data_IF_438490645034
#
_entry.id   IF_438490645034
#
_cell.length_a   1.000
_cell.length_b   1.000
_cell.length_c   1.000
_cell.angle_alpha   90.00
_cell.angle_beta   90.00
_cell.angle_gamma   90.00
#
_symmetry.space_group_name_H-M   'P 1'
#
loop_
_entity.id
_entity.type
_entity.pdbx_description
1 polymer ?
#
# COMPACT_ATOMS: atom_id res chain seq x y z
N UNK A 1 32.95 -16.67 12.68
CA UNK A 1 32.58 -15.31 12.74
C UNK A 1 31.40 -15.22 13.03
N UNK A 2 30.73 -13.91 13.73
CA UNK A 2 29.52 -13.59 14.73
C UNK A 2 28.35 -13.75 13.81
N UNK A 3 28.09 -14.61 13.48
CA UNK A 3 26.35 -14.41 12.62
C UNK A 3 25.55 -13.45 13.52
N UNK A 4 24.95 -12.50 12.89
CA UNK A 4 23.52 -11.55 12.90
C UNK A 4 22.51 -11.62 12.42
N UNK A 5 21.37 -11.56 12.94
CA UNK A 5 19.83 -11.41 12.48
C UNK A 5 19.90 -10.19 12.30
N UNK A 6 19.66 -9.87 10.99
CA UNK A 6 19.84 -8.33 10.24
C UNK A 6 18.51 -7.56 9.58
N UNK A 7 18.27 -6.24 9.33
CA UNK A 7 17.08 -6.10 8.04
C UNK A 7 18.31 -5.87 6.80
N UNK A 8 17.83 -6.44 5.49
CA UNK A 8 18.44 -5.86 4.51
C UNK A 8 17.16 -4.77 3.74
N UNK A 9 17.84 -3.64 3.30
CA UNK A 9 16.70 -3.02 2.39
C UNK A 9 16.87 -3.39 1.13
N UNK A 10 15.15 -3.62 1.08
CA UNK A 10 15.02 -4.08 -0.45
C UNK A 10 13.86 -3.00 -0.94
N UNK A 11 13.21 -2.64 -1.66
CA UNK A 11 12.45 -2.08 -2.38
C UNK A 11 12.90 -0.17 -2.27
N UNK A 12 11.80 0.59 -3.28
CA UNK A 12 12.20 1.74 -3.83
C UNK A 12 12.50 2.99 -3.01
N UNK A 13 13.04 4.09 -3.74
CA UNK A 13 13.07 5.16 -2.95
C UNK A 13 11.67 5.58 -2.16
N UNK A 14 11.40 6.40 -1.12
CA UNK A 14 10.41 6.54 -0.78
C UNK A 14 9.44 5.30 0.11
N UNK A 15 9.70 4.38 -0.17
CA UNK A 15 8.59 3.29 -0.20
C UNK A 15 9.77 1.90 0.47
N UNK A 16 10.43 2.11 1.79
CA UNK A 16 11.80 0.54 1.74
C UNK A 16 10.38 -0.79 2.45
N UNK A 17 11.09 -1.63 2.34
CA UNK A 17 10.82 -2.85 2.19
C UNK A 17 12.23 -3.51 2.93
N UNK A 18 11.53 -4.59 4.15
CA UNK A 18 13.16 -5.41 4.86
C UNK A 18 13.13 -6.80 4.33
N UNK A 19 13.94 -7.11 4.39
CA UNK A 19 14.11 -9.40 4.29
C UNK A 19 14.74 -9.15 6.06
N UNK A 20 14.52 -9.94 7.14
CA UNK A 20 14.77 -10.63 7.72
C UNK A 20 15.93 -11.58 7.60
N UNK A 21 17.17 -11.35 7.77
CA UNK A 21 17.71 -12.37 7.60
C UNK A 21 18.89 -12.90 8.28
N UNK A 22 19.49 -13.83 8.25
CA UNK A 22 21.25 -14.68 9.40
C UNK A 22 22.04 -13.90 8.31
N UNK A 23 23.26 -13.39 8.74
CA UNK A 23 24.30 -13.10 7.79
C UNK A 23 25.48 -12.84 8.58
N UNK A 24 26.72 -12.97 8.43
CA UNK A 24 27.85 -12.68 9.05
C UNK A 24 27.77 -11.44 9.22
N UNK A 25 28.42 -10.63 10.50
CA UNK A 25 28.70 -9.38 10.83
C UNK A 25 29.26 -8.44 10.13
N UNK A 26 29.73 -9.01 9.04
CA UNK A 26 31.04 -8.21 8.15
C UNK A 26 30.87 -8.06 7.10
N UNK A 27 29.60 -9.06 6.51
CA UNK A 27 28.85 -8.69 5.00
C UNK A 27 28.11 -6.91 5.14
N UNK A 28 28.58 -6.90 3.37
CA UNK A 28 27.44 -5.46 3.32
C UNK A 28 26.39 -5.79 3.87
N UNK A 29 25.45 -4.92 3.83
CA UNK A 29 24.04 -4.45 4.30
C UNK A 29 23.60 -5.68 3.36
N UNK A 30 23.24 -5.03 2.14
CA UNK A 30 22.12 -6.20 0.72
C UNK A 30 22.83 -7.04 0.36
N UNK A 31 24.44 -7.17 1.18
CA UNK A 31 24.76 -8.25 0.62
C UNK A 31 24.38 -9.97 0.83
N UNK A 32 25.43 -10.70 0.63
CA UNK A 32 25.37 -11.92 0.44
C UNK A 32 24.66 -12.44 2.38
N UNK A 33 23.67 -13.04 2.32
CA UNK A 33 23.00 -14.01 3.37
C UNK A 33 23.40 -15.27 3.72
N UNK A 34 22.94 -16.08 4.82
CA UNK A 34 23.06 -17.13 5.13
C UNK A 34 21.56 -17.40 4.74
N UNK A 35 20.61 -17.46 5.26
CA UNK A 35 19.22 -17.91 5.06
C UNK A 35 18.28 -16.62 5.18
N UNK A 36 17.01 -16.42 4.86
CA UNK A 36 16.24 -15.07 4.89
C UNK A 36 15.27 -16.52 5.93
N UNK A 37 15.10 -15.18 7.19
CA UNK A 37 13.80 -15.74 8.21
C UNK A 37 12.79 -15.37 8.00
N UNK A 38 12.20 -14.12 7.42
CA UNK A 38 11.37 -13.44 6.85
C UNK A 38 10.97 -12.00 6.16
N UNK A 39 10.12 -11.41 6.02
CA UNK A 39 10.21 -10.11 5.61
C UNK A 39 9.41 -8.84 7.30
N UNK A 40 9.19 -7.93 6.57
CA UNK A 40 8.93 -6.47 6.88
C UNK A 40 8.69 -5.32 6.22
N UNK A 41 7.52 -4.78 6.33
CA UNK A 41 6.88 -3.76 5.70
C UNK A 41 6.44 -2.50 6.53
N UNK A 42 7.03 -1.70 6.97
CA UNK A 42 6.32 -0.59 7.18
C UNK A 42 5.87 0.29 6.85
N UNK A 43 5.66 0.39 5.58
CA UNK A 43 4.51 0.88 4.40
C UNK A 43 3.02 0.66 4.91
N UNK A 44 2.59 -0.69 5.49
CA UNK A 44 1.13 -0.83 5.78
C UNK A 44 1.24 -0.32 7.24
N UNK A 45 0.02 0.11 7.61
CA UNK A 45 -0.64 0.21 8.81
C UNK A 45 -2.27 -0.73 9.31
N UNK A 46 -1.62 -2.03 10.24
CA UNK A 46 -0.36 -2.24 10.90
C UNK A 46 0.50 -2.59 9.77
N UNK A 47 2.13 -2.55 10.08
CA UNK A 47 2.70 -3.19 9.65
C UNK A 47 3.19 -4.33 9.36
N UNK A 48 3.29 -5.06 7.94
CA UNK A 48 3.45 -6.12 7.71
C UNK A 48 4.52 -7.12 8.23
N UNK A 49 4.55 -8.02 9.08
CA UNK A 49 5.61 -8.87 9.67
C UNK A 49 5.53 -10.29 9.21
N UNK A 50 6.30 -10.67 8.56
CA UNK A 50 5.57 -12.14 8.64
C UNK A 50 7.60 -13.11 8.41
N UNK A 51 7.74 -13.83 9.25
CA UNK A 51 8.70 -14.84 10.00
C UNK A 51 8.83 -15.90 10.13
N UNK A 52 9.77 -16.84 9.82
CA UNK A 52 9.59 -18.43 10.08
C UNK A 52 9.98 -18.43 11.67
N UNK A 53 9.32 -18.47 12.14
CA UNK A 53 9.93 -19.01 14.11
C UNK A 53 10.58 -19.83 14.27
N UNK A 54 10.83 -21.24 13.60
CA UNK A 54 11.33 -22.22 13.90
C UNK A 54 13.08 -21.61 13.22
N UNK A 55 12.96 -21.25 12.31
CA UNK A 55 14.14 -20.84 11.68
C UNK A 55 14.86 -19.80 12.26
N UNK A 56 14.10 -19.24 13.12
CA UNK A 56 14.32 -17.75 13.71
C UNK A 56 15.29 -18.27 15.34
N UNK A 57 14.38 -19.20 15.82
CA UNK A 57 14.73 -19.94 17.03
C UNK A 57 16.31 -20.15 17.01
N UNK A 58 16.14 -21.58 15.52
CA UNK A 58 17.74 -22.29 15.83
C UNK A 58 18.84 -21.71 15.41
N UNK A 59 18.51 -19.82 14.74
CA UNK A 59 19.50 -19.11 14.78
C UNK A 59 19.84 -18.80 16.14
N UNK A 60 19.30 -18.22 16.99
CA UNK A 60 19.10 -17.91 18.25
C UNK A 60 19.59 -18.84 18.99
N UNK A 61 19.57 -20.08 19.24
CA UNK A 61 19.87 -21.37 19.59
C UNK A 61 21.56 -21.49 19.35
N UNK A 62 21.91 -21.39 17.90
CA UNK A 62 22.96 -21.64 17.41
C UNK A 62 23.90 -19.98 17.85
N UNK A 63 23.12 -19.06 18.38
CA UNK A 63 24.20 -17.82 18.94
C UNK A 63 24.03 -16.67 18.42
N UNK A 64 22.94 -16.67 17.15
CA UNK A 64 23.09 -15.31 16.03
C UNK A 64 22.50 -14.34 16.81
N UNK A 65 23.00 -13.02 16.76
CA UNK A 65 23.15 -11.83 17.69
C UNK A 65 22.00 -10.68 16.77
N UNK A 66 20.96 -10.68 17.15
CA UNK A 66 19.72 -9.66 16.59
C UNK A 66 19.87 -8.50 16.63
N UNK A 67 20.07 -7.41 15.47
CA UNK A 67 20.18 -5.87 15.60
C UNK A 67 18.93 -5.34 16.57
N UNK A 68 18.94 -4.14 17.01
CA UNK A 68 17.72 -3.65 17.53
C UNK A 68 16.28 -3.71 17.00
N UNK A 69 16.38 -3.19 15.92
CA UNK A 69 15.01 -3.25 15.45
C UNK A 69 14.74 -5.01 14.84
N UNK A 70 15.52 -5.46 14.71
CA UNK A 70 15.20 -7.16 14.54
C UNK A 70 14.85 -7.59 15.77
N UNK A 71 15.69 -7.47 16.73
CA UNK A 71 15.12 -7.90 18.26
C UNK A 71 13.68 -7.34 18.84
N UNK A 72 13.25 -6.47 18.63
CA UNK A 72 11.59 -5.93 18.49
C UNK A 72 10.64 -6.54 17.72
N UNK A 73 11.12 -6.68 16.00
CA UNK A 73 10.18 -7.56 15.17
C UNK A 73 9.90 -9.28 16.16
N UNK A 74 11.68 -9.53 16.36
CA UNK A 74 11.33 -11.13 16.68
C UNK A 74 10.55 -11.08 18.25
N UNK A 75 10.60 -9.76 19.04
CA UNK A 75 9.87 -9.74 20.41
C UNK A 75 8.29 -9.80 20.00
N UNK A 76 7.88 -9.48 19.10
CA UNK A 76 6.66 -8.93 18.97
C UNK A 76 6.01 -10.52 17.62
N UNK A 77 6.52 -10.88 17.45
CA UNK A 77 6.20 -12.08 17.08
C UNK A 77 6.51 -13.34 17.67
N UNK A 78 6.89 -13.14 18.87
CA UNK A 78 6.95 -14.43 19.84
C UNK A 78 8.36 -14.84 19.78
N UNK A 79 8.99 -15.16 18.78
CA UNK A 79 10.14 -15.82 18.51
C UNK A 79 11.42 -16.10 19.66
N UNK A 80 11.39 -14.59 20.33
CA UNK A 80 12.45 -14.50 21.56
C UNK A 80 11.75 -15.31 22.71
N UNK A 81 10.32 -15.31 22.95
CA UNK A 81 9.61 -16.20 23.96
C UNK A 81 9.68 -17.47 23.75
N UNK A 82 9.39 -17.84 22.85
CA UNK A 82 9.61 -19.30 21.94
C UNK A 82 10.90 -19.98 22.38
N UNK A 83 12.16 -19.08 22.28
CA UNK A 83 14.06 -19.17 22.19
C UNK A 83 13.98 -19.36 24.00
N UNK A 84 13.35 -18.27 24.53
CA UNK A 84 13.43 -18.46 26.20
C UNK A 84 12.94 -19.39 26.63
N UNK A 85 11.76 -19.81 26.68
CA UNK A 85 10.64 -21.20 26.64
C UNK A 85 11.67 -22.58 26.50
N UNK A 86 12.48 -22.74 25.22
CA UNK A 86 12.97 -23.62 24.79
C UNK A 86 14.17 -23.80 25.98
N UNK A 87 14.90 -22.81 26.24
CA UNK A 87 16.28 -22.60 27.45
C UNK A 87 15.89 -22.78 28.92
N UNK A 88 14.26 -22.89 28.91
CA UNK A 88 13.87 -23.73 29.79
C UNK A 88 14.22 -25.05 29.90
N UNK A 89 13.06 -25.72 28.84
CA UNK A 89 12.90 -27.10 28.30
C UNK A 89 14.77 -27.91 28.47
N UNK A 90 15.80 -26.88 27.86
CA UNK A 90 17.05 -27.49 27.67
C UNK A 90 17.65 -27.29 29.20
N UNK A 91 17.07 -26.72 30.04
CA UNK A 91 17.63 -27.22 31.50
C UNK A 91 16.24 -28.30 32.62
N UNK A 92 15.47 -28.94 31.98
CA UNK A 92 14.53 -29.67 32.39
C UNK A 92 13.81 -28.93 33.32
N UNK A 93 13.21 -27.38 32.93
CA UNK A 93 12.60 -26.77 34.01
C UNK A 93 10.95 -27.08 33.45
N UNK A 94 11.06 -26.77 31.86
CA UNK A 94 9.74 -27.11 31.47
C UNK A 94 9.48 -28.61 30.77
N UNK A 95 8.16 -29.31 30.10
CA UNK A 95 8.11 -30.00 29.09
C UNK A 95 7.48 -29.48 27.90
N UNK A 96 7.79 -30.40 27.01
CA UNK A 96 7.70 -29.64 25.37
C UNK A 96 6.21 -29.01 25.30
N UNK A 97 5.30 -29.98 25.90
CA UNK A 97 3.77 -29.90 25.89
C UNK A 97 3.97 -28.32 26.77
N UNK A 98 4.51 -28.35 27.42
CA UNK A 98 4.28 -26.58 28.62
C UNK A 98 5.05 -25.53 27.92
N UNK A 99 5.56 -25.88 26.96
CA UNK A 99 6.46 -24.92 25.82
C UNK A 99 5.61 -24.27 25.15
N UNK A 100 4.54 -25.57 24.71
CA UNK A 100 3.87 -25.13 23.39
C UNK A 100 2.23 -24.31 23.80
N UNK A 101 2.10 -24.78 25.21
CA UNK A 101 0.55 -23.69 25.82
C UNK A 101 1.35 -22.53 26.21
N UNK A 102 2.20 -22.91 26.79
CA UNK A 102 2.42 -20.54 27.49
C UNK A 102 2.80 -20.06 26.19
N UNK A 103 3.54 -20.50 24.93
CA UNK A 103 3.43 -20.03 23.74
C UNK A 103 1.92 -19.82 23.11
N UNK A 104 0.94 -20.66 22.61
CA UNK A 104 0.13 -20.49 22.26
C UNK A 104 -0.74 -19.27 22.80
N UNK A 105 -0.74 -19.33 24.24
CA UNK A 105 -1.64 -19.07 24.99
C UNK A 105 -1.35 -17.35 25.10
N UNK A 106 -0.08 -17.30 24.72
CA UNK A 106 0.53 -15.73 24.69
C UNK A 106 0.09 -15.07 23.19
N UNK A 107 0.69 -16.52 22.16
CA UNK A 107 -0.21 -15.73 20.39
C UNK A 107 -1.61 -15.28 20.75
N UNK A 108 -2.29 -16.27 21.55
CA UNK A 108 -3.69 -15.41 21.57
C UNK A 108 -4.03 -14.30 22.41
N UNK A 109 -3.44 -14.37 23.18
CA UNK A 109 -3.22 -12.85 23.95
C UNK A 109 -3.08 -11.80 23.35
N UNK A 110 -1.77 -11.97 22.26
CA UNK A 110 -1.40 -11.06 21.20
C UNK A 110 -2.47 -10.86 20.06
N UNK A 111 -2.87 -11.81 19.84
CA UNK A 111 -4.02 -11.87 18.43
C UNK A 111 -4.99 -10.91 19.27
N UNK A 112 -6.11 -11.40 20.19
CA UNK A 112 -6.67 -10.23 20.82
C UNK A 112 -6.38 -8.78 21.08
N UNK A 113 -5.11 -8.63 21.40
CA UNK A 113 -4.28 -7.05 21.30
C UNK A 113 -3.82 -6.26 19.93
N UNK A 114 -3.95 -7.19 18.88
CA UNK A 114 -3.84 -7.04 17.42
C UNK A 114 -5.00 -6.68 16.57
N UNK A 115 -5.68 -7.60 17.32
CA UNK A 115 -7.28 -7.29 16.29
C UNK A 115 -8.47 -5.53 17.10
N UNK A 116 -8.30 -5.53 18.48
CA UNK A 116 -8.43 -4.31 18.82
C UNK A 116 -8.34 -3.24 18.42
N UNK A 117 -6.50 -3.00 17.93
CA UNK A 117 -6.17 -2.26 17.09
C UNK A 117 -6.39 -2.04 16.00
N UNK A 118 -6.84 -3.12 15.41
CA UNK A 118 -7.26 -3.11 13.42
C UNK A 118 -8.19 -2.16 13.57
N UNK A 119 -9.52 -3.07 14.38
CA UNK A 119 -10.57 -2.62 14.36
C UNK A 119 -10.93 -0.70 15.29
N UNK A 120 -9.74 -0.47 15.83
CA UNK A 120 -9.33 1.21 16.59
C UNK A 120 -9.34 2.00 15.35
N UNK A 121 -8.27 1.08 14.53
CA UNK A 121 -7.80 2.08 13.40
C UNK A 121 -8.68 1.99 11.74
N UNK A 122 -9.41 1.23 11.82
CA UNK A 122 -10.58 0.79 10.94
C UNK A 122 -11.49 1.94 11.21
N UNK A 123 -12.25 2.19 12.35
CA UNK A 123 -13.11 3.26 12.61
C UNK A 123 -12.71 4.74 12.69
N UNK A 124 -10.96 4.70 12.76
CA UNK A 124 -10.75 6.34 12.58
C UNK A 124 -10.58 6.36 11.25
N UNK A 125 -10.37 5.48 10.27
CA UNK A 125 -9.97 5.45 8.89
C UNK A 125 -11.48 5.56 8.57
N UNK A 126 -12.48 5.24 9.27
CA UNK A 126 -14.15 5.29 8.44
C UNK A 126 -14.65 6.51 9.10
N UNK A 127 -14.54 7.56 10.21
CA UNK A 127 -14.56 8.84 10.47
C UNK A 127 -14.11 9.72 9.54
N UNK A 128 -12.36 9.49 9.58
CA UNK A 128 -11.91 10.60 8.60
C UNK A 128 -12.33 10.49 7.28
N UNK A 129 -12.84 9.37 6.55
CA UNK A 129 -13.43 9.08 5.07
C UNK A 129 -14.60 9.73 4.92
N UNK A 130 -15.77 9.69 6.45
CA UNK A 130 -17.11 10.46 6.56
C UNK A 130 -16.61 11.98 6.70
N UNK A 131 -15.48 12.40 7.74
CA UNK A 131 -15.23 13.92 7.94
C UNK A 131 -15.16 14.16 6.15
N UNK A 132 -14.44 13.40 5.47
CA UNK A 132 -13.71 13.95 4.19
C UNK A 132 -14.58 13.99 3.58
N UNK A 133 -15.61 13.04 3.29
CA UNK A 133 -16.90 13.34 2.33
C UNK A 133 -18.32 14.10 2.64
N UNK A 134 -17.97 14.66 4.24
CA UNK A 134 -18.43 16.01 4.39
C UNK A 134 -18.11 16.86 3.79
N UNK A 135 -16.77 17.12 4.06
CA UNK A 135 -15.83 18.65 4.13
C UNK A 135 -16.11 18.94 2.40
N UNK A 136 -16.14 17.50 1.05
CA UNK A 136 -16.47 17.43 -0.29
C UNK A 136 -17.52 17.96 -0.38
N UNK A 137 -18.60 17.59 -0.01
CA UNK A 137 -20.22 18.27 -0.36
C UNK A 137 -20.68 19.50 0.28
N UNK A 138 -19.74 19.80 1.60
CA UNK A 138 -19.58 21.45 1.77
C UNK A 138 -19.09 22.47 0.45
N UNK A 139 -18.29 21.78 -0.03
CA UNK A 139 -17.20 22.51 -0.74
C UNK A 139 -18.44 22.65 -2.26
N UNK A 140 -18.67 21.32 -2.63
CA UNK A 140 -19.33 21.28 -3.71
C UNK A 140 -20.90 22.18 -3.94
N UNK A 141 -21.67 22.06 -2.66
CA UNK A 141 -22.91 22.82 -2.39
C UNK A 141 -22.40 24.24 -2.17
N UNK A 142 -21.44 24.44 -1.75
CA UNK A 142 -20.88 26.28 -1.73
C UNK A 142 -20.24 26.54 -3.41
N UNK A 143 -19.91 25.55 -4.13
CA UNK A 143 -19.69 25.96 -5.63
C UNK A 143 -21.04 26.06 -6.22
N UNK A 144 -22.19 25.30 -6.31
CA UNK A 144 -23.21 25.13 -6.67
C UNK A 144 -24.25 26.65 -6.60
N UNK A 145 -24.00 26.62 -5.21
CA UNK A 145 -24.50 28.27 -4.84
C UNK A 145 -24.00 29.39 -5.53
N UNK A 146 -22.29 29.48 -5.82
CA UNK A 146 -21.70 30.34 -6.10
C UNK A 146 -22.25 30.33 -7.47
N UNK A 147 -22.29 29.29 -8.63
CA UNK A 147 -22.80 29.03 -9.44
C UNK A 147 -23.79 29.68 -10.19
N UNK A 148 -24.89 28.80 -9.33
CA UNK A 148 -26.24 29.53 -9.60
C UNK A 148 -26.57 31.26 -9.42
N UNK A 149 -25.73 31.61 -8.32
CA UNK A 149 -25.46 33.22 -8.05
C UNK A 149 -24.80 33.67 -9.18
N UNK A 150 -24.37 33.40 -10.13
CA UNK A 150 -23.57 34.15 -11.06
C UNK A 150 -24.11 33.78 -12.36
N UNK A 151 -25.15 32.91 -12.06
CA UNK A 151 -25.89 33.13 -14.02
C UNK A 151 -27.00 33.69 -13.32
N UNK A 152 -27.34 34.28 -12.16
CA UNK A 152 -29.08 35.00 -11.88
C UNK A 152 -28.66 36.47 -12.39
N UNK A 153 -27.42 37.13 -12.79
CA UNK A 153 -27.79 38.64 -13.38
C UNK A 153 -27.62 38.86 -14.92
N UNK A 154 -27.42 37.85 -15.88
CA UNK A 154 -27.40 37.43 -16.95
C UNK A 154 -28.63 37.57 -17.84
N UNK A 155 -29.99 37.35 -17.12
CA UNK A 155 -31.09 37.48 -17.20
C UNK A 155 -32.14 38.66 -17.42
N UNK A 156 -31.63 39.91 -17.27
CA UNK A 156 -31.67 40.74 -17.26
C UNK A 156 -31.29 42.00 -18.68
N UNK A 157 -30.21 41.57 -19.45
CA UNK A 157 -30.11 42.31 -20.27
C UNK A 157 -30.02 41.19 -21.57
N UNK A 158 -30.84 40.32 -21.66
CA UNK A 158 -30.65 39.35 -22.90
C UNK A 158 -31.78 39.74 -23.33
N UNK A 159 -33.32 40.53 -23.19
CA UNK A 159 -34.42 40.75 -23.16
C UNK A 159 -34.40 42.08 -24.46
N UNK A 160 -33.48 42.95 -24.18
CA UNK A 160 -33.71 44.23 -25.26
C UNK A 160 -33.03 44.03 -26.35
N UNK A 161 -32.22 43.02 -26.65
CA UNK A 161 -31.25 42.95 -27.77
C UNK A 161 -32.37 42.21 -28.96
N UNK A 162 -33.25 41.64 -29.04
CA UNK A 162 -34.10 40.82 -29.82
C UNK A 162 -35.33 41.02 -30.91
N UNK A 163 -35.55 42.65 -30.62
CA UNK A 163 -36.58 43.16 -31.98
C UNK A 163 -36.09 43.51 -32.70
N UNK A 164 -35.43 43.95 -33.39
CA UNK A 164 -34.51 45.07 -34.69
C UNK A 164 -33.78 43.66 -35.54
N UNK A 165 -34.10 42.89 -35.60
CA UNK A 165 -33.65 41.78 -36.95
C UNK A 165 -34.66 40.64 -37.38
N UNK A 166 -35.66 41.19 -37.77
CA UNK A 166 -36.82 40.20 -38.38
C UNK A 166 -37.48 40.76 -39.78
N UNK A 167 -36.44 41.44 -40.99
CA UNK A 167 -37.12 41.75 -41.83
C UNK A 167 -36.28 41.81 -43.27
N UNK A 168 -36.50 41.65 -44.30
CA UNK A 168 -35.83 41.17 -45.73
C UNK A 168 -34.97 40.41 -45.78
N UNK A 169 -35.19 38.85 -46.65
CA UNK A 169 -36.60 38.82 -47.73
C UNK A 169 -36.27 37.61 -48.12
N UNK A 170 -37.37 36.71 -48.80
CA UNK A 170 -37.64 35.04 -48.96
C UNK A 170 -36.91 34.63 -50.32
N UNK A 171 -37.24 33.42 -50.22
CA UNK A 171 -37.41 32.21 -51.15
C UNK A 171 -36.54 31.41 -51.75
N UNK A 172 -36.45 30.43 -52.63
CA UNK A 172 -35.71 29.37 -52.07
C UNK A 172 -35.65 28.18 -53.57
N UNK A 173 -34.75 26.85 -52.77
CA UNK A 173 -34.21 26.12 -53.23
C UNK A 173 -33.90 25.29 -55.14
N UNK A 174 -34.00 24.53 -56.02
CA UNK A 174 -33.71 22.94 -54.80
C UNK A 174 -32.19 22.47 -55.31
N UNK A 175 -31.70 21.79 -55.32
CA UNK A 175 -31.64 20.26 -54.69
C UNK A 175 -30.49 19.02 -55.32
N UNK A 176 -30.13 18.14 -54.84
CA UNK A 176 -30.15 17.50 -53.08
C UNK A 176 -29.22 15.93 -53.56
N UNK A 177 -29.10 15.29 -52.35
CA UNK A 177 -28.43 13.80 -52.60
C UNK A 177 -26.88 13.73 -51.74
N UNK A 178 -26.57 13.00 -51.16
CA UNK A 178 -26.78 11.53 -49.59
C UNK A 178 -26.06 10.76 -49.73
N UNK A 179 -25.69 10.06 -48.84
CA UNK A 179 -24.87 8.77 -48.37
C UNK A 179 -23.39 8.56 -48.74
N UNK A 180 -22.41 8.04 -48.11
CA UNK A 180 -22.34 7.57 -46.64
C UNK A 180 -21.65 6.19 -47.53
N UNK A 181 -19.99 6.05 -46.99
CA UNK A 181 -19.55 4.49 -46.25
C UNK A 181 -18.08 4.85 -46.05
N UNK A 182 -17.05 4.80 -45.16
CA UNK A 182 -16.87 3.13 -45.00
C UNK A 182 -16.21 2.28 -46.23
N UNK A 183 -15.03 1.62 -46.28
CA UNK A 183 -13.85 1.06 -45.02
C UNK A 183 -12.67 0.71 -45.57
N UNK A 184 -12.02 0.17 -44.27
CA UNK A 184 -10.64 0.20 -44.49
C UNK A 184 -9.97 -1.32 -45.04
N UNK A 185 -9.30 -1.44 -45.46
CA UNK A 185 -8.24 -2.26 -44.41
C UNK A 185 -6.80 -1.73 -44.87
N UNK A 186 -5.66 -2.04 -44.10
CA UNK A 186 -4.03 -2.79 -43.99
C UNK A 186 -2.80 -2.52 -44.99
N UNK A 187 -1.53 -2.73 -44.69
CA UNK A 187 -1.09 -2.92 -43.65
C UNK A 187 0.12 -2.92 -43.68
N UNK A 188 1.35 -2.21 -43.64
CA UNK A 188 2.47 -2.57 -42.42
C UNK A 188 3.77 -2.76 -42.87
N UNK A 189 4.96 -3.55 -42.29
CA UNK A 189 6.11 -3.07 -42.99
C UNK A 189 6.98 -2.24 -43.83
N UNK A 190 8.52 -1.94 -43.37
CA UNK A 190 9.03 -2.42 -42.66
C UNK A 190 9.91 -0.72 -42.47
N UNK A 191 10.90 -0.75 -41.67
CA UNK A 191 11.77 0.29 -41.30
C UNK A 191 13.33 -0.16 -40.28
N UNK A 192 13.73 -0.76 -40.93
CA UNK A 192 14.71 -1.17 -39.86
C UNK A 192 16.42 -0.86 -40.73
N UNK A 193 17.54 -0.26 -41.29
CA UNK A 193 18.39 -0.52 -41.54
C UNK A 193 19.48 -0.47 -40.94
N UNK A 194 20.30 -0.69 -40.27
CA UNK A 194 21.75 -0.63 -39.13
C UNK A 194 23.12 -0.65 -39.98
N UNK A 195 23.84 -0.12 -39.72
CA UNK A 195 25.16 0.26 -39.95
C UNK A 195 26.11 1.10 -39.29
N UNK A 196 27.22 1.22 -39.39
CA UNK A 196 28.72 1.16 -38.07
C UNK A 196 28.60 2.61 -38.07
N UNK A 197 28.99 3.38 -36.94
CA UNK A 197 30.10 3.72 -35.91
C UNK A 197 30.12 3.16 -34.68
#
# INVERSE_FOLDING_TARGET
MPVRIRLQRHGKKGKPFYWIVAADARAKRDGKFLEKLGIYNPNTNPATIDVNVDDAVRWLDNGAQPSETARRILSYKGVLLKHHLMGGLRKGALTEEQVEEKYNAWLEEKGKSVSQREEELEKAKAEERAKALEAEKEVNEKRAQAAAEAEAPEAEEAVDATEETEAVEESPKPEAKVEQSEDVPAAEETKASSEEE
#
